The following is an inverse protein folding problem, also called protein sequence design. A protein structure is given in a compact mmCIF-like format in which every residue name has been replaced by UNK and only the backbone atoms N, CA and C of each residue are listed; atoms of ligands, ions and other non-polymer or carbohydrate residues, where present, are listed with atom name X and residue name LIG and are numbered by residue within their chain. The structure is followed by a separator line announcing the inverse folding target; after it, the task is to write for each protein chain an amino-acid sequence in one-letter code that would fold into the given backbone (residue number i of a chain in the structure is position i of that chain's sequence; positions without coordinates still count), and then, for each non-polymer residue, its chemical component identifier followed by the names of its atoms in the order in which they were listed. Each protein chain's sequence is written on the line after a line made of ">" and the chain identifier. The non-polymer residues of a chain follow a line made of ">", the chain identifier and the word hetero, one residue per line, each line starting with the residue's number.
data_IF_189534140899
#
_entry.id   IF_189534140899
#
_cell.length_a   1.000
_cell.length_b   1.000
_cell.length_c   1.000
_cell.angle_alpha   90.00
_cell.angle_beta   90.00
_cell.angle_gamma   90.00
#
_symmetry.space_group_name_H-M   'P 1'
#
loop_
_entity.id
_entity.type
_entity.pdbx_description
1 polymer ?
#
# COMPACT_ATOMS: atom_id res chain seq x y z
N UNK A 1 -36.04 15.37 -54.61
CA UNK A 1 -34.93 14.43 -53.82
C UNK A 1 -33.99 14.73 -53.53
N UNK A 2 -33.18 15.38 -53.03
CA UNK A 2 -31.53 15.99 -53.04
C UNK A 2 -30.84 14.76 -52.13
N UNK A 3 -29.94 13.51 -52.23
CA UNK A 3 -29.01 12.93 -51.62
C UNK A 3 -27.49 13.92 -51.60
N UNK A 4 -27.13 13.54 -50.73
CA UNK A 4 -25.91 14.07 -50.70
C UNK A 4 -24.46 12.91 -50.26
N UNK A 5 -24.10 12.84 -50.59
CA UNK A 5 -23.39 11.66 -50.27
C UNK A 5 -22.16 11.56 -49.61
N UNK A 6 -21.61 12.58 -48.95
CA UNK A 6 -20.36 13.16 -47.94
C UNK A 6 -21.19 13.07 -46.48
N UNK A 7 -21.13 12.08 -46.10
CA UNK A 7 -21.05 12.56 -44.13
C UNK A 7 -19.72 11.55 -43.96
N UNK A 8 -18.46 12.67 -44.10
CA UNK A 8 -17.82 12.72 -42.95
C UNK A 8 -17.76 11.81 -41.80
N UNK A 9 -17.52 10.89 -41.77
CA UNK A 9 -17.92 10.14 -40.18
C UNK A 9 -16.68 11.14 -39.56
N UNK A 10 -16.88 12.02 -38.35
CA UNK A 10 -15.90 12.47 -37.74
C UNK A 10 -15.37 10.80 -36.68
N UNK A 11 -14.55 10.05 -36.44
CA UNK A 11 -14.23 9.66 -35.63
C UNK A 11 -13.95 10.62 -34.78
N UNK A 12 -14.68 10.36 -33.42
CA UNK A 12 -15.09 10.33 -32.33
C UNK A 12 -14.12 9.61 -31.58
N UNK A 13 -12.35 10.31 -31.27
CA UNK A 13 -11.58 9.83 -30.45
C UNK A 13 -12.07 9.77 -28.98
N UNK A 14 -12.37 8.64 -28.63
CA UNK A 14 -12.61 7.88 -27.30
C UNK A 14 -11.85 8.78 -26.63
N UNK A 15 -12.17 9.97 -25.31
CA UNK A 15 -11.23 10.70 -24.84
C UNK A 15 -10.49 9.52 -23.72
N UNK A 16 -8.95 9.97 -24.41
CA UNK A 16 -8.07 9.29 -23.00
C UNK A 16 -8.39 9.25 -22.09
N UNK A 17 -9.30 8.58 -20.87
CA UNK A 17 -9.37 8.70 -19.85
C UNK A 17 -7.67 8.29 -19.00
N UNK A 18 -7.44 9.29 -18.18
CA UNK A 18 -6.14 9.07 -17.99
C UNK A 18 -6.05 8.72 -16.56
N UNK A 19 -6.28 7.50 -16.24
CA UNK A 19 -6.40 6.96 -14.51
C UNK A 19 -5.04 6.97 -13.91
N UNK A 20 -5.24 7.80 -12.98
CA UNK A 20 -4.05 8.11 -11.52
C UNK A 20 -3.98 6.75 -10.79
N UNK A 21 -3.23 6.23 -9.60
CA UNK A 21 -3.15 5.54 -8.68
C UNK A 21 -4.24 5.20 -7.64
N UNK A 22 -4.95 7.02 -7.93
CA UNK A 22 -6.27 6.66 -6.65
C UNK A 22 -7.58 6.40 -7.23
N UNK A 23 -7.18 6.07 -8.73
CA UNK A 23 -8.45 5.29 -9.98
C UNK A 23 -8.37 3.73 -9.84
N UNK A 24 -7.20 3.18 -9.11
CA UNK A 24 -6.83 1.88 -8.95
C UNK A 24 -8.73 0.74 -8.18
N UNK A 25 -9.19 0.05 -8.75
CA UNK A 25 -9.76 -1.16 -8.12
C UNK A 25 -9.24 -2.78 -8.67
N UNK A 26 -10.00 -3.23 -7.58
CA UNK A 26 -9.94 -4.75 -7.64
C UNK A 26 -10.33 -4.95 -9.55
N UNK A 27 -9.57 -5.64 -10.30
CA UNK A 27 -9.61 -6.01 -11.35
C UNK A 27 -9.00 -5.37 -12.28
N UNK A 28 -7.97 -4.19 -12.08
CA UNK A 28 -7.46 -2.98 -12.61
C UNK A 28 -6.63 -4.03 -12.82
N UNK A 29 -5.35 -3.97 -13.82
CA UNK A 29 -3.54 -3.32 -14.15
C UNK A 29 -3.01 -2.37 -13.94
N UNK A 30 -1.53 -2.07 -13.46
CA UNK A 30 -0.72 -1.12 -13.41
C UNK A 30 0.75 -1.44 -13.54
N UNK A 31 1.59 -1.34 -14.39
CA UNK A 31 3.02 -1.24 -14.60
C UNK A 31 3.78 -0.71 -13.72
N UNK A 32 4.28 -1.29 -12.75
CA UNK A 32 5.75 -0.95 -11.78
C UNK A 32 6.53 -1.89 -12.34
N UNK A 33 8.25 -1.06 -11.70
CA UNK A 33 8.98 -2.17 -11.89
C UNK A 33 9.25 -3.50 -13.06
N UNK A 34 9.21 -2.81 -13.99
CA UNK A 34 8.69 -3.50 -15.28
C UNK A 34 8.64 -4.68 -14.97
N UNK A 35 7.40 -5.18 -14.57
CA UNK A 35 6.33 -5.77 -14.43
C UNK A 35 4.52 -5.47 -14.26
N UNK A 36 3.59 -5.81 -15.22
CA UNK A 36 2.30 -5.73 -14.68
C UNK A 36 1.34 -5.89 -13.66
N UNK A 37 1.24 -5.59 -12.59
CA UNK A 37 0.66 -6.02 -11.40
C UNK A 37 -1.29 -6.15 -11.62
N UNK A 38 -1.53 -6.98 -11.20
CA UNK A 38 -3.42 -6.89 -10.76
C UNK A 38 -3.82 -6.36 -9.52
N UNK A 39 -4.42 -5.25 -9.34
CA UNK A 39 -5.29 -5.13 -8.67
C UNK A 39 -6.03 -5.99 -7.70
N UNK A 40 -5.90 -6.81 -6.68
CA UNK A 40 -6.46 -7.89 -6.65
C UNK A 40 -7.38 -7.59 -5.13
N UNK A 41 -7.12 -6.68 -4.18
CA UNK A 41 -8.17 -6.14 -2.86
C UNK A 41 -7.83 -4.69 -3.07
N UNK A 42 -9.10 -4.11 -2.38
CA UNK A 42 -8.53 -2.53 -1.78
C UNK A 42 -9.33 -2.49 -0.61
N UNK A 43 -8.42 -2.67 0.55
CA UNK A 43 -8.39 -2.51 2.12
C UNK A 43 -7.97 -0.89 2.48
N UNK A 44 -8.60 -0.78 3.72
CA UNK A 44 -8.01 0.72 4.32
C UNK A 44 -7.56 0.43 5.89
N UNK A 45 -7.43 1.30 6.71
CA UNK A 45 -6.99 1.44 7.63
C UNK A 45 -7.62 2.62 8.45
N UNK A 46 -8.03 2.83 9.65
CA UNK A 46 -8.63 3.93 10.47
C UNK A 46 -7.77 3.74 11.85
N UNK A 47 -7.00 4.97 11.97
CA UNK A 47 -6.21 5.34 13.19
C UNK A 47 -6.80 6.56 14.01
N UNK A 48 -8.07 6.31 14.61
CA UNK A 48 -8.73 7.43 15.32
C UNK A 48 -9.15 8.51 14.05
N UNK A 49 -9.46 8.14 13.05
CA UNK A 49 -10.00 9.13 11.89
C UNK A 49 -8.75 9.33 10.70
N UNK A 50 -7.72 9.01 10.79
CA UNK A 50 -6.32 9.07 9.98
C UNK A 50 -6.33 7.80 9.19
N UNK A 51 -7.41 8.01 7.95
CA UNK A 51 -7.52 7.12 7.33
C UNK A 51 -6.20 6.45 6.37
N UNK A 52 -5.69 5.51 5.85
CA UNK A 52 -4.74 4.97 4.96
C UNK A 52 -5.42 4.06 4.08
N UNK A 53 -5.70 3.96 2.49
CA UNK A 53 -5.94 3.12 1.95
C UNK A 53 -4.99 2.75 0.92
N UNK A 54 -4.81 0.93 0.83
CA UNK A 54 -4.04 -0.05 0.61
C UNK A 54 -4.57 -0.82 -0.57
N UNK A 55 -3.71 -1.03 -1.87
CA UNK A 55 -4.42 -2.11 -2.58
C UNK A 55 -2.87 -3.10 -2.83
N UNK A 56 -3.53 -4.05 -2.74
CA UNK A 56 -3.14 -5.62 -2.76
C UNK A 56 -2.77 -5.86 -3.82
N UNK A 57 -1.68 -6.14 -4.63
CA UNK A 57 -1.10 -5.94 -5.86
C UNK A 57 -0.20 -7.33 -6.38
N UNK A 58 -0.80 -8.03 -7.31
CA UNK A 58 -0.22 -9.51 -7.56
C UNK A 58 0.28 -9.52 -8.75
N UNK A 59 1.25 -10.13 -8.96
CA UNK A 59 2.17 -10.31 -10.07
C UNK A 59 2.85 -11.64 -9.84
N UNK A 60 2.41 -12.73 -10.79
CA UNK A 60 2.72 -14.50 -10.68
C UNK A 60 2.54 -14.87 -9.59
N UNK A 61 4.09 -14.95 -8.59
CA UNK A 61 3.92 -15.45 -7.00
C UNK A 61 4.23 -14.28 -5.88
N UNK A 62 4.28 -13.63 -6.74
CA UNK A 62 4.68 -11.93 -5.74
C UNK A 62 3.58 -11.15 -5.44
N UNK A 63 3.55 -10.68 -4.53
CA UNK A 63 1.86 -9.40 -3.42
C UNK A 63 3.63 -8.31 -2.86
N UNK A 64 2.76 -6.84 -3.86
CA UNK A 64 2.90 -5.92 -2.62
C UNK A 64 1.69 -5.27 -2.30
N UNK A 65 1.85 -4.59 -1.35
CA UNK A 65 0.86 -3.97 -1.19
C UNK A 65 1.08 -2.41 -1.40
N UNK A 66 0.44 -1.31 -2.03
CA UNK A 66 0.14 0.29 -2.40
C UNK A 66 -0.58 0.77 -1.52
N UNK A 67 0.13 1.74 -0.44
CA UNK A 67 -0.82 2.58 0.65
C UNK A 67 -0.58 4.04 0.11
N UNK A 68 -1.50 4.55 0.46
CA UNK A 68 -1.71 6.22 0.22
C UNK A 68 -2.31 6.59 1.36
N UNK A 69 -1.25 7.94 1.84
CA UNK A 69 -1.87 8.42 2.62
C UNK A 69 -2.00 10.09 2.78
N UNK A 70 -3.01 10.52 2.96
CA UNK A 70 -3.16 12.19 3.31
C UNK A 70 -3.22 12.94 4.56
N UNK A 71 -1.68 13.09 4.82
CA UNK A 71 -1.65 13.70 6.44
C UNK A 71 -1.02 15.18 5.76
N UNK A 72 -0.15 15.55 5.89
CA UNK A 72 0.38 16.89 5.41
C UNK A 72 0.59 17.01 3.74
N UNK A 73 0.41 15.64 3.08
CA UNK A 73 0.66 15.96 1.84
C UNK A 73 -0.21 14.33 1.32
N UNK A 74 0.05 14.08 -0.24
CA UNK A 74 -0.46 12.74 -0.48
C UNK A 74 1.09 11.81 -0.42
N UNK A 75 1.07 10.83 -0.01
CA UNK A 75 2.40 10.06 0.07
C UNK A 75 1.74 8.75 -0.72
N UNK A 76 2.88 8.02 -1.28
CA UNK A 76 3.21 6.56 -1.60
C UNK A 76 3.57 5.47 -0.93
N UNK A 77 3.30 4.74 -0.69
CA UNK A 77 4.57 3.37 -0.19
C UNK A 77 3.78 2.19 -0.57
N UNK A 78 4.83 1.34 -1.49
CA UNK A 78 4.71 0.35 -1.55
C UNK A 78 5.49 -0.99 -0.68
N UNK A 79 4.87 -1.60 -0.11
CA UNK A 79 5.45 -2.58 0.87
C UNK A 79 5.24 -3.96 0.68
N UNK A 80 6.16 -4.96 1.11
CA UNK A 80 5.89 -6.51 0.66
C UNK A 80 6.39 -6.67 2.21
N UNK A 81 5.36 -7.82 2.61
CA UNK A 81 5.92 -8.55 3.97
C UNK A 81 6.97 -9.28 4.05
N UNK A 82 7.15 -9.49 5.47
CA UNK A 82 8.22 -10.11 5.68
C UNK A 82 8.01 -10.86 6.88
N UNK A 83 9.03 -12.32 7.14
CA UNK A 83 8.23 -12.48 8.53
C UNK A 83 9.24 -11.77 9.50
N UNK A 84 8.83 -11.47 10.37
CA UNK A 84 9.34 -10.64 12.06
C UNK A 84 10.41 -11.65 12.36
N UNK A 85 10.90 -12.20 12.11
CA UNK A 85 12.27 -12.93 12.43
C UNK A 85 13.46 -12.84 11.52
N UNK A 86 13.05 -11.48 10.69
CA UNK A 86 14.33 -11.16 10.08
C UNK A 86 14.32 -9.87 10.80
N UNK A 87 13.75 -9.18 11.29
CA UNK A 87 14.03 -7.85 11.56
C UNK A 87 14.79 -8.52 12.81
N UNK A 88 16.52 -8.02 13.31
CA UNK A 88 17.40 -8.14 14.38
C UNK A 88 16.69 -6.81 15.58
N UNK A 89 16.86 -6.85 16.70
CA UNK A 89 16.10 -6.24 17.96
C UNK A 89 15.12 -7.56 18.41
N UNK A 90 15.03 -8.38 18.10
CA UNK A 90 13.76 -9.68 19.11
C UNK A 90 12.33 -8.59 19.31
N UNK A 91 11.97 -7.54 18.13
CA UNK A 91 11.27 -6.61 18.82
C UNK A 91 9.69 -7.63 18.62
N UNK A 92 9.46 -8.55 18.73
CA UNK A 92 8.37 -9.51 19.24
C UNK A 92 8.60 -9.59 20.56
N UNK A 93 9.55 -9.93 21.19
CA UNK A 93 10.03 -10.17 22.77
C UNK A 93 9.83 -9.13 23.49
N UNK A 94 10.28 -8.21 22.99
CA UNK A 94 10.37 -6.95 23.03
C UNK A 94 8.71 -6.06 23.95
N UNK A 95 8.26 -6.22 22.78
CA UNK A 95 6.66 -5.67 22.82
C UNK A 95 5.93 -6.51 23.60
N UNK A 96 6.16 -7.93 23.66
CA UNK A 96 5.34 -8.92 24.74
C UNK A 96 5.75 -8.39 26.53
N UNK A 97 7.30 -7.91 26.09
CA UNK A 97 7.99 -7.76 27.48
C UNK A 97 7.19 -6.63 28.21
N UNK A 98 7.55 -4.83 27.21
CA UNK A 98 7.53 -3.91 27.28
C UNK A 98 6.08 -3.21 26.91
N UNK A 99 5.50 -3.68 26.10
CA UNK A 99 3.99 -3.51 25.46
C UNK A 99 4.63 -2.53 24.32
N UNK A 100 5.80 -2.17 23.75
CA UNK A 100 6.12 -0.89 22.94
C UNK A 100 7.26 -2.00 22.40
N UNK A 101 7.50 -1.73 20.70
CA UNK A 101 8.75 -2.43 20.30
C UNK A 101 10.41 -1.55 20.94
N UNK A 102 11.38 -2.15 20.17
CA UNK A 102 12.63 -1.46 20.30
C UNK A 102 12.24 -0.21 19.60
N UNK A 103 13.38 0.85 20.13
CA UNK A 103 13.20 2.20 18.84
C UNK A 103 14.40 2.30 18.12
N UNK A 104 14.66 1.03 17.89
CA UNK A 104 15.62 1.11 17.62
C UNK A 104 16.01 -0.45 16.45
N UNK A 105 15.15 -0.93 15.38
CA UNK A 105 15.96 -2.04 14.55
C UNK A 105 16.65 -2.24 13.30
N UNK A 106 17.25 -3.78 13.09
CA UNK A 106 17.66 -3.50 11.98
C UNK A 106 17.36 -4.45 10.98
N UNK A 107 17.12 -4.50 10.26
CA UNK A 107 16.77 -5.32 8.54
C UNK A 107 17.20 -5.31 7.94
N UNK A 108 17.75 -6.56 7.21
CA UNK A 108 18.62 -6.43 6.03
C UNK A 108 19.99 -5.80 6.25
N UNK A 109 20.36 -5.47 6.77
CA UNK A 109 22.08 -4.36 7.12
C UNK A 109 21.05 -2.84 6.49
N UNK A 110 20.36 -2.37 6.93
CA UNK A 110 19.44 -0.88 7.08
C UNK A 110 19.05 -1.08 8.60
N UNK A 111 19.26 0.06 9.20
CA UNK A 111 18.83 0.92 10.48
C UNK A 111 17.67 1.65 10.56
N UNK A 112 16.53 0.83 10.99
CA UNK A 112 15.55 1.67 11.06
C UNK A 112 14.86 2.14 12.70
N UNK A 113 14.36 3.74 12.57
CA UNK A 113 14.01 4.12 14.18
C UNK A 113 12.26 4.39 14.15
N UNK A 114 12.14 4.08 15.44
CA UNK A 114 10.62 3.99 15.38
C UNK A 114 10.13 5.26 15.61
N UNK A 115 9.02 5.80 14.78
CA UNK A 115 8.09 6.87 14.66
C UNK A 115 7.03 7.13 14.86
N UNK A 116 6.29 5.97 14.81
CA UNK A 116 5.08 5.95 15.25
C UNK A 116 4.64 4.94 16.36
N UNK A 117 3.19 4.82 16.78
CA UNK A 117 2.89 3.49 17.66
C UNK A 117 1.65 4.02 17.84
N UNK A 118 0.03 3.15 16.61
CA UNK A 118 -0.89 3.61 16.39
C UNK A 118 -1.96 2.32 16.64
N UNK A 119 -2.75 2.79 17.27
CA UNK A 119 -4.14 1.27 17.53
C UNK A 119 -5.33 2.23 16.20
N UNK A 120 -5.33 0.85 15.51
CA UNK A 120 -6.39 1.21 14.32
C UNK A 120 -7.29 0.19 14.38
N UNK A 121 -7.89 -0.02 13.12
CA UNK A 121 -9.16 -0.39 12.77
C UNK A 121 -8.62 -1.00 11.26
N UNK A 122 -8.55 -2.33 10.74
CA UNK A 122 -8.51 -2.86 9.58
C UNK A 122 -9.55 -3.34 8.61
N UNK A 123 -10.88 -2.84 7.50
CA UNK A 123 -11.40 -2.52 6.79
C UNK A 123 -10.93 -3.81 5.56
N UNK A 124 -11.09 -5.24 5.69
CA UNK A 124 -10.88 -6.00 4.12
C UNK A 124 -11.75 -5.84 3.27
N UNK A 125 -11.23 -5.19 2.32
CA UNK A 125 -12.28 -4.86 0.91
C UNK A 125 -13.54 -3.55 1.49
N UNK A 126 -13.57 -2.49 2.60
CA UNK A 126 -14.47 -1.96 2.71
C UNK A 126 -15.61 -2.90 4.09
N UNK A 127 -15.36 -3.84 4.15
CA UNK A 127 -16.01 -4.91 4.76
C UNK A 127 -16.36 -4.66 6.40
N UNK A 128 -17.49 -5.13 6.96
CA UNK A 128 -17.89 -5.05 8.58
C UNK A 128 -17.81 -6.60 8.95
N UNK A 129 -17.54 -6.39 10.18
CA UNK A 129 -16.90 -5.40 10.95
C UNK A 129 -15.06 -5.33 10.85
N UNK A 130 -14.73 -4.40 11.35
CA UNK A 130 -13.61 -3.98 11.40
C UNK A 130 -12.57 -5.01 12.58
N UNK A 131 -10.93 -5.07 12.03
CA UNK A 131 -10.49 -5.85 12.85
C UNK A 131 -9.62 -5.09 13.45
N UNK A 132 -9.46 -5.01 14.28
CA UNK A 132 -8.56 -4.21 15.70
C UNK A 132 -6.90 -4.69 15.49
N UNK A 133 -5.91 -3.57 15.38
CA UNK A 133 -4.66 -3.61 15.69
C UNK A 133 -3.74 -2.83 16.11
N UNK A 134 -2.85 -3.17 16.54
CA UNK A 134 -1.39 -1.83 17.04
C UNK A 134 -0.69 -2.12 15.40
N UNK A 135 -0.33 -1.10 15.57
CA UNK A 135 1.05 -1.09 13.90
C UNK A 135 2.16 0.41 14.84
N UNK A 136 3.49 0.01 14.41
CA UNK A 136 4.70 0.64 14.56
C UNK A 136 4.86 0.92 13.40
N UNK A 137 5.41 1.81 13.60
CA UNK A 137 5.87 2.56 11.99
C UNK A 137 7.31 2.63 12.25
N UNK A 138 8.25 2.54 11.51
CA UNK A 138 10.03 2.92 11.55
C UNK A 138 10.43 3.18 10.12
N UNK A 139 10.78 4.28 10.04
CA UNK A 139 11.77 4.91 9.03
C UNK A 139 13.77 4.82 8.98
N UNK A 140 13.95 4.46 7.96
CA UNK A 140 15.63 4.37 8.09
C UNK A 140 15.93 6.11 8.12
N UNK A 141 17.62 6.34 7.96
CA UNK A 141 18.21 7.62 8.41
C UNK A 141 17.18 8.45 6.85
N UNK A 142 17.33 7.93 5.80
CA UNK A 142 16.66 8.39 4.75
C UNK A 142 15.30 9.24 4.79
N UNK A 143 14.73 8.72 5.48
CA UNK A 143 13.03 8.83 5.59
C UNK A 143 12.51 8.12 4.44
N UNK A 144 13.26 7.66 3.69
CA UNK A 144 12.40 6.76 2.38
C UNK A 144 12.41 5.25 2.22
N UNK A 145 13.13 4.21 2.94
CA UNK A 145 12.68 3.18 3.94
C UNK A 145 11.54 3.16 4.84
N UNK A 146 10.74 2.22 4.71
CA UNK A 146 9.90 1.84 6.06
C UNK A 146 9.78 0.84 6.28
N UNK A 147 9.60 0.32 7.42
CA UNK A 147 9.55 -0.86 8.42
C UNK A 147 8.05 -0.85 9.27
N UNK A 148 7.36 -1.95 9.14
CA UNK A 148 5.80 -1.96 9.59
C UNK A 148 6.09 -2.83 10.57
N UNK A 149 5.24 -2.92 11.66
CA UNK A 149 5.00 -3.88 12.65
C UNK A 149 3.98 -3.88 12.89
N UNK A 150 2.65 -5.14 12.66
CA UNK A 150 1.43 -4.77 13.32
C UNK A 150 1.22 -5.99 14.49
N UNK A 151 0.53 -5.74 14.93
CA UNK A 151 -0.30 -6.68 16.15
C UNK A 151 -1.40 -7.47 15.96
N UNK A 152 -2.07 -8.05 15.49
CA UNK A 152 -3.04 -8.51 15.69
C UNK A 152 -4.06 -9.29 17.31
N UNK A 153 -4.61 -8.67 18.01
CA UNK A 153 -5.03 -9.77 19.07
C UNK A 153 -3.85 -9.83 19.74
N UNK A 154 -3.58 -10.72 20.99
CA UNK A 154 -2.40 -10.77 21.76
C UNK A 154 -1.38 -11.26 21.24
N UNK A 155 -0.93 -12.14 20.16
CA UNK A 155 -0.15 -13.05 19.72
C UNK A 155 0.53 -13.11 18.25
N UNK A 156 -0.35 -12.63 17.37
CA UNK A 156 -0.10 -12.43 16.07
C UNK A 156 1.05 -11.28 15.32
N UNK A 157 1.40 -11.22 14.58
CA UNK A 157 2.62 -10.40 14.53
C UNK A 157 2.57 -10.36 13.22
N UNK A 158 2.40 -9.26 12.12
CA UNK A 158 3.05 -9.55 10.90
C UNK A 158 4.07 -7.92 10.66
N UNK A 159 4.81 -8.48 9.60
CA UNK A 159 5.65 -7.18 9.44
C UNK A 159 5.83 -6.93 7.82
N UNK A 160 6.26 -5.82 7.34
CA UNK A 160 6.51 -4.98 5.86
C UNK A 160 8.08 -4.22 5.66
N UNK A 161 8.09 -4.69 4.77
CA UNK A 161 9.36 -3.66 4.45
C UNK A 161 8.59 -2.79 3.47
N UNK A 162 8.94 -1.49 3.45
CA UNK A 162 8.61 -0.38 2.44
C UNK A 162 9.27 0.35 1.75
N UNK A 163 8.90 0.73 1.08
CA UNK A 163 10.05 2.27 0.15
C UNK A 163 8.69 2.99 -0.40
N UNK A 164 9.00 4.41 -0.13
CA UNK A 164 8.33 5.44 -0.55
C UNK A 164 8.03 5.90 -1.74
N UNK A 165 7.33 5.80 -2.72
CA UNK A 165 7.29 6.21 -4.02
C UNK A 165 6.32 7.22 -4.63
N UNK A 166 6.48 7.80 -6.05
CA UNK A 166 6.22 8.34 -6.53
C UNK A 166 5.07 7.86 -7.46
N UNK A 167 3.92 8.32 -7.91
CA UNK A 167 3.13 8.53 -9.12
C UNK A 167 3.34 7.91 -9.98
N UNK A 168 4.86 8.71 -10.79
CA UNK A 168 5.28 8.78 -12.03
C UNK A 168 6.10 7.43 -11.95
N UNK A 169 6.08 6.93 -11.25
CA UNK A 169 7.13 5.49 -11.06
C UNK A 169 6.21 4.45 -11.58
N UNK A 170 4.53 4.39 -11.75
CA UNK A 170 3.72 3.74 -12.36
C UNK A 170 3.36 3.88 -13.87
N UNK A 171 2.87 3.31 -14.72
CA UNK A 171 2.11 3.45 -15.52
C UNK A 171 1.24 2.67 -16.02
N UNK A 172 0.50 2.66 -17.46
CA UNK A 172 -0.54 1.83 -17.46
C UNK A 172 -1.37 1.53 -17.04
N UNK A 173 -2.10 2.26 -15.89
CA UNK A 173 -3.37 1.60 -15.31
C UNK A 173 -4.28 1.66 -16.24
N UNK A 174 -5.02 0.23 -16.23
CA UNK A 174 -5.94 0.02 -17.06
C UNK A 174 -6.83 -0.60 -16.23
N UNK A 175 -8.55 -0.82 -16.32
CA UNK A 175 -9.38 -1.56 -16.13
C UNK A 175 -9.56 -2.95 -16.74
N UNK A 176 -8.92 -4.22 -16.42
CA UNK A 176 -8.99 -5.38 -17.22
C UNK A 176 -10.96 -5.62 -17.29
N UNK A 177 -12.12 -5.77 -18.18
CA UNK A 177 -13.22 -5.79 -18.40
C UNK A 177 -13.38 -7.20 -18.37
#
# INVERSE_FOLDING_TARGET
>A
MNWNPFKKKTDEVDPVIDFTLSDLKPGYVVDYDLKTWKVTAQNHYDYDGDRVDEWELTCADEVMYLDREEDDGLSWTISRKIPVSRIDGAPRSHIVENEDPPEEVTCNGVTYYAESSDAGEFYKNGEEPPRELITWEYLDDSERKTLSIEQWGEDDFEASLGEIVEEYQFSDILPTG
#
